data_IF_190165221882
#
_entry.id   IF_190165221882
#
_cell.length_a   1.000
_cell.length_b   1.000
_cell.length_c   1.000
_cell.angle_alpha   90.00
_cell.angle_beta   90.00
_cell.angle_gamma   90.00
#
_symmetry.space_group_name_H-M   'P 1'
#
loop_
_entity.id
_entity.type
_entity.pdbx_description
1 polymer ?
#
# COMPACT_ATOMS: atom_id res chain seq x y z
N UNK A 1 -4.37 17.19 -19.64
CA UNK A 1 -4.32 16.71 -18.28
C UNK A 1 -3.74 17.49 -17.28
N UNK A 2 -4.42 17.91 -16.08
CA UNK A 2 -3.96 19.58 -15.59
C UNK A 2 -3.31 18.29 -13.79
N UNK A 3 -2.02 18.79 -13.62
CA UNK A 3 -1.18 18.52 -12.41
C UNK A 3 -2.37 19.00 -10.86
N UNK A 4 -2.79 19.68 -11.17
CA UNK A 4 -4.16 19.77 -9.96
C UNK A 4 -5.14 19.17 -9.81
N UNK A 5 -5.41 18.04 -10.88
CA UNK A 5 -6.31 16.95 -10.89
C UNK A 5 -5.73 16.26 -9.66
N UNK A 6 -4.82 15.93 -9.08
CA UNK A 6 -3.85 15.12 -8.41
C UNK A 6 -3.64 15.85 -6.99
N UNK A 7 -3.72 16.94 -6.91
CA UNK A 7 -3.67 17.73 -5.96
C UNK A 7 -4.62 16.68 -4.85
N UNK A 8 -3.99 16.99 -3.59
CA UNK A 8 -5.05 16.56 -2.09
C UNK A 8 -4.08 17.28 -0.99
N UNK A 9 -4.73 17.49 -0.01
CA UNK A 9 -4.07 18.04 1.45
C UNK A 9 -3.90 17.09 1.73
N UNK A 10 -2.45 16.77 2.26
CA UNK A 10 -1.78 15.81 3.07
C UNK A 10 -0.91 16.24 4.18
N UNK A 11 -1.62 16.24 5.13
CA UNK A 11 -1.24 16.72 6.45
C UNK A 11 0.83 15.93 6.81
N UNK A 12 1.41 16.60 7.33
CA UNK A 12 2.38 16.38 7.32
C UNK A 12 3.20 15.54 8.29
N UNK A 13 2.01 15.25 8.96
CA UNK A 13 2.30 14.49 10.46
C UNK A 13 1.69 12.50 9.77
N UNK A 14 1.44 12.52 8.69
CA UNK A 14 1.09 11.58 8.19
C UNK A 14 1.58 11.20 7.39
N UNK A 15 3.20 11.87 7.11
CA UNK A 15 4.08 11.38 6.42
C UNK A 15 4.76 10.25 6.97
N UNK A 16 5.21 9.35 6.78
CA UNK A 16 5.39 8.70 8.43
C UNK A 16 7.47 8.64 7.82
N UNK A 17 7.86 9.12 8.80
CA UNK A 17 9.37 9.22 8.81
C UNK A 17 10.07 7.57 9.16
N UNK A 18 9.62 6.99 9.75
CA UNK A 18 10.11 5.66 10.01
C UNK A 18 8.85 4.79 9.35
N UNK A 19 9.61 3.20 9.24
CA UNK A 19 8.49 2.36 9.18
C UNK A 19 8.04 1.83 10.50
N UNK A 20 6.34 1.22 9.80
CA UNK A 20 6.07 0.49 10.90
C UNK A 20 6.48 -1.00 11.79
N UNK A 21 7.05 -1.20 13.19
CA UNK A 21 7.82 -2.38 13.65
C UNK A 21 6.73 -3.24 14.27
N UNK A 22 6.24 -4.13 14.45
CA UNK A 22 6.93 -5.00 13.27
C UNK A 22 6.55 -4.47 11.74
N UNK A 23 6.97 -4.92 10.59
CA UNK A 23 6.83 -3.99 9.64
C UNK A 23 5.40 -4.23 8.88
N UNK A 24 4.67 -5.87 8.98
CA UNK A 24 3.24 -6.24 8.69
C UNK A 24 2.16 -5.51 9.57
N UNK A 25 2.73 -4.81 10.70
CA UNK A 25 1.67 -3.87 11.69
C UNK A 25 0.95 -2.79 10.40
N UNK A 26 1.97 -2.73 9.47
CA UNK A 26 1.92 -1.51 8.30
C UNK A 26 -0.14 -1.75 8.23
N UNK A 27 -0.57 -0.51 8.24
CA UNK A 27 -1.78 -0.35 7.42
C UNK A 27 -2.31 -0.59 6.19
N UNK A 28 -3.16 -1.37 5.60
CA UNK A 28 -3.49 -1.70 4.27
C UNK A 28 -4.51 -1.33 4.11
N UNK A 29 -4.89 -0.51 2.88
CA UNK A 29 -6.36 -0.29 2.59
C UNK A 29 -6.75 -0.63 1.43
N UNK A 30 -7.85 -1.60 1.47
CA UNK A 30 -8.67 -2.74 0.73
C UNK A 30 -9.39 -1.30 -0.32
N UNK A 31 -9.30 -0.97 -1.22
CA UNK A 31 -9.52 0.06 -2.29
C UNK A 31 -10.97 -0.77 -2.84
N UNK A 32 -11.98 -1.62 -2.95
CA UNK A 32 -13.09 -1.82 -3.75
C UNK A 32 -14.09 -0.92 -4.60
N UNK A 33 -14.15 -1.68 -5.72
CA UNK A 33 -15.10 -0.61 -6.75
C UNK A 33 -16.92 -0.07 -5.69
N UNK A 34 -17.00 -1.05 -4.56
CA UNK A 34 -18.11 -0.48 -3.88
C UNK A 34 -17.83 0.33 -2.63
N UNK A 35 -16.64 0.17 -2.24
CA UNK A 35 -16.02 0.79 -0.96
C UNK A 35 -14.66 0.66 -0.51
N UNK A 36 -14.67 0.72 0.69
CA UNK A 36 -12.99 1.20 1.68
C UNK A 36 -13.46 0.16 2.58
N UNK A 37 -12.25 -0.40 2.88
CA UNK A 37 -11.89 -1.80 4.03
C UNK A 37 -10.58 -1.28 4.23
N UNK A 38 -10.41 -0.89 5.76
CA UNK A 38 -9.16 -1.13 6.18
C UNK A 38 -8.93 -2.07 6.95
N UNK A 39 -7.45 -2.15 6.88
CA UNK A 39 -6.93 -3.97 7.14
C UNK A 39 -5.32 -3.37 7.48
N UNK A 40 -4.99 -4.39 7.41
CA UNK A 40 -3.15 -4.24 7.85
C UNK A 40 -2.29 -5.63 6.70
N UNK A 41 -1.42 -5.30 6.98
CA UNK A 41 -0.69 -6.07 5.55
C UNK A 41 -0.36 -7.95 5.80
N UNK A 42 -0.72 -7.77 7.26
CA UNK A 42 -1.06 -9.42 7.40
C UNK A 42 -2.19 -9.92 6.87
N UNK A 43 -3.14 -9.07 6.51
CA UNK A 43 -4.28 -9.60 6.15
C UNK A 43 -4.28 -9.54 4.10
N UNK A 44 -3.38 -9.39 3.79
CA UNK A 44 -3.02 -9.06 2.44
C UNK A 44 -2.95 -10.61 1.19
N UNK A 45 -2.96 -12.35 2.48
CA UNK A 45 -2.51 -13.14 1.82
C UNK A 45 -4.58 -13.70 1.75
N UNK A 46 -5.26 -13.22 2.75
CA UNK A 46 -6.92 -13.61 2.70
C UNK A 46 -7.23 -12.93 1.41
N UNK A 47 -6.59 -11.50 1.05
CA UNK A 47 -7.58 -11.13 -0.16
C UNK A 47 -6.87 -11.51 -1.72
N UNK A 48 -5.93 -12.51 -1.76
CA UNK A 48 -5.44 -13.65 -2.96
C UNK A 48 -6.38 -14.51 -3.20
N UNK A 49 -6.70 -15.07 -4.27
CA UNK A 49 -7.04 -16.73 -4.40
C UNK A 49 -6.10 -16.87 -5.39
N UNK A 50 -6.43 -18.46 -5.16
CA UNK A 50 -5.42 -19.59 -5.38
C UNK A 50 -4.95 -19.48 -6.90
N UNK A 51 -4.20 -19.06 -7.46
CA UNK A 51 -3.31 -19.17 -9.00
C UNK A 51 -3.35 -17.39 -9.12
N UNK A 52 -3.40 -16.80 -7.94
CA UNK A 52 -2.97 -15.10 -8.41
C UNK A 52 -1.65 -15.06 -8.36
N UNK A 53 -0.79 -14.32 -9.27
CA UNK A 53 0.16 -14.22 -9.27
C UNK A 53 0.72 -12.65 -8.92
N UNK A 54 2.05 -12.84 -7.73
CA UNK A 54 2.27 -11.78 -6.75
C UNK A 54 3.66 -11.36 -7.57
N UNK A 55 3.85 -10.23 -8.51
CA UNK A 55 4.92 -9.65 -8.94
C UNK A 55 5.53 -8.81 -7.77
N UNK A 56 6.64 -8.93 -7.39
CA UNK A 56 7.80 -8.13 -6.77
C UNK A 56 8.52 -7.82 -7.14
N UNK A 57 9.19 -6.66 -7.13
CA UNK A 57 10.65 -6.40 -7.81
C UNK A 57 11.04 -5.96 -6.86
N UNK A 58 12.40 -6.98 -7.36
CA UNK A 58 13.99 -7.49 -6.73
C UNK A 58 14.83 -6.22 -7.50
N UNK A 59 15.27 -5.03 -7.03
CA UNK A 59 15.94 -4.09 -7.32
C UNK A 59 17.56 -4.51 -7.37
N UNK A 60 18.78 -4.73 -8.40
CA UNK A 60 19.65 -4.96 -7.75
C UNK A 60 20.53 -3.85 -8.82
N UNK A 61 21.77 -3.47 -8.09
CA UNK A 61 22.57 -2.44 -8.75
C UNK A 61 23.45 -3.00 -9.29
N UNK A 62 23.76 -2.76 -10.51
CA UNK A 62 25.02 -3.03 -11.58
C UNK A 62 25.47 -2.23 -11.12
N UNK A 63 26.63 -3.41 -10.71
CA UNK A 63 28.56 -2.37 -10.32
C UNK A 63 28.99 -1.71 -12.28
#
# INVERSE_FOLDING_TARGET
MNLADFDYHLPPERIAAEPARPRHAARLLHVRGDGLDDRTILDLPALLAPGDLLVVNDTRVIP
#
